data_IF_193750487139
#
_entry.id   IF_193750487139
#
_cell.length_a   1.000
_cell.length_b   1.000
_cell.length_c   1.000
_cell.angle_alpha   90.00
_cell.angle_beta   90.00
_cell.angle_gamma   90.00
#
_symmetry.space_group_name_H-M   'P 1'
#
loop_
_entity.id
_entity.type
_entity.pdbx_description
1 polymer ?
#
# COMPACT_ATOMS: atom_id res chain seq x y z
N UNK A 1 0.82 -9.20 -16.93
CA UNK A 1 2.02 -9.21 -17.30
C UNK A 1 2.98 -8.98 -15.98
N UNK A 2 3.76 -10.40 -15.86
CA UNK A 2 4.88 -10.45 -14.70
C UNK A 2 6.32 -9.61 -15.16
N UNK A 3 6.34 -8.70 -14.20
CA UNK A 3 7.44 -8.30 -14.72
C UNK A 3 8.75 -8.53 -13.53
N UNK A 4 9.75 -9.22 -14.36
CA UNK A 4 10.92 -10.19 -13.88
C UNK A 4 11.99 -8.86 -13.56
N UNK A 5 12.46 -9.25 -12.11
CA UNK A 5 13.26 -8.58 -11.28
C UNK A 5 14.69 -8.74 -11.93
N UNK A 6 14.80 -7.26 -12.17
CA UNK A 6 16.13 -6.45 -13.09
C UNK A 6 17.27 -6.52 -11.87
N UNK A 7 17.69 -7.47 -11.60
CA UNK A 7 18.67 -7.57 -10.55
C UNK A 7 20.78 -7.36 -11.38
N UNK A 8 20.14 -7.85 -13.09
CA UNK A 8 21.56 -7.58 -14.05
C UNK A 8 21.85 -6.12 -14.28
N UNK A 9 20.79 -5.39 -14.15
CA UNK A 9 21.24 -4.01 -14.60
C UNK A 9 21.49 -3.23 -13.30
N UNK A 10 22.68 -2.47 -13.63
CA UNK A 10 22.90 -1.00 -12.80
C UNK A 10 21.99 0.02 -13.05
N UNK A 11 21.68 0.22 -11.52
CA UNK A 11 21.00 1.59 -11.64
C UNK A 11 19.48 1.08 -11.51
N UNK A 12 18.87 2.42 -11.63
CA UNK A 12 17.57 2.44 -11.38
C UNK A 12 16.88 2.83 -12.64
N UNK A 13 16.11 1.66 -12.71
CA UNK A 13 14.90 1.24 -14.09
C UNK A 13 13.45 1.39 -13.75
N UNK A 14 12.83 2.25 -14.57
CA UNK A 14 11.36 2.87 -14.14
C UNK A 14 10.90 1.70 -14.96
N UNK A 15 10.25 1.00 -13.96
CA UNK A 15 9.35 -0.24 -14.11
C UNK A 15 8.18 0.26 -14.44
N UNK A 16 7.24 -0.34 -15.61
CA UNK A 16 5.93 -0.18 -15.66
C UNK A 16 5.16 -0.40 -14.77
N UNK A 17 4.17 0.36 -14.40
CA UNK A 17 2.97 0.39 -13.11
C UNK A 17 3.79 0.01 -12.01
N UNK A 18 5.08 0.02 -11.63
CA UNK A 18 5.20 0.16 -10.29
C UNK A 18 4.67 1.10 -9.26
N UNK A 19 4.20 2.55 -10.00
CA UNK A 19 3.30 3.49 -8.83
C UNK A 19 2.36 2.72 -8.54
N UNK A 20 1.54 1.95 -8.67
CA UNK A 20 0.28 1.36 -8.10
C UNK A 20 0.41 0.32 -6.90
N UNK A 21 1.89 -0.21 -6.98
CA UNK A 21 1.85 -0.71 -5.94
C UNK A 21 2.44 0.46 -4.49
N UNK A 22 3.64 1.27 -5.25
CA UNK A 22 4.41 2.27 -3.95
C UNK A 22 2.43 3.08 -3.65
N UNK A 23 2.07 3.23 -4.50
CA UNK A 23 0.45 4.12 -3.86
C UNK A 23 -0.04 3.12 -3.24
N UNK A 24 -0.37 1.94 -3.09
CA UNK A 24 -0.58 1.15 -1.92
C UNK A 24 -0.13 0.98 -1.14
N UNK A 25 1.36 1.54 -1.19
CA UNK A 25 1.75 1.39 0.32
C UNK A 25 1.96 2.85 1.09
N UNK A 26 2.10 3.74 -0.11
CA UNK A 26 1.47 5.20 0.51
C UNK A 26 0.17 5.58 1.00
N UNK A 27 -0.84 4.62 0.56
CA UNK A 27 -1.95 4.60 1.44
C UNK A 27 -2.04 3.81 2.74
N UNK A 28 -1.57 3.38 2.99
CA UNK A 28 -1.01 2.40 4.08
C UNK A 28 -0.33 3.12 5.33
N UNK A 29 1.02 3.73 4.69
CA UNK A 29 1.83 4.51 5.63
C UNK A 29 1.23 6.17 6.02
N UNK A 30 0.42 6.32 5.20
CA UNK A 30 -0.80 7.84 5.63
C UNK A 30 -1.61 7.48 6.68
N UNK A 31 -1.31 6.61 7.30
CA UNK A 31 -2.06 6.05 8.70
C UNK A 31 -0.68 6.36 9.87
N UNK A 32 -1.13 6.89 10.93
CA UNK A 32 -0.10 6.95 11.64
C UNK A 32 0.45 5.66 12.32
N UNK A 33 -0.29 4.77 12.82
CA UNK A 33 0.12 3.91 13.07
C UNK A 33 0.68 2.88 12.48
N UNK A 34 0.82 2.86 11.16
CA UNK A 34 1.48 2.01 9.99
C UNK A 34 3.10 2.77 9.52
N UNK A 35 2.93 3.85 10.15
CA UNK A 35 4.45 5.05 9.76
C UNK A 35 5.59 4.32 10.20
N UNK A 36 5.67 3.22 11.46
CA UNK A 36 6.49 3.12 11.80
C UNK A 36 5.86 1.70 12.91
N UNK A 37 6.96 0.75 13.10
CA UNK A 37 6.24 -0.55 13.42
C UNK A 37 6.16 0.01 14.98
N UNK A 38 5.26 -0.21 15.46
CA UNK A 38 4.67 0.59 17.09
C UNK A 38 4.51 -0.64 17.60
N UNK A 39 3.55 -1.74 16.78
CA UNK A 39 2.97 -2.61 17.33
C UNK A 39 3.82 -3.88 17.74
N UNK A 40 3.57 -4.24 19.21
CA UNK A 40 4.46 -5.05 19.85
C UNK A 40 4.58 -6.62 19.24
N UNK A 41 3.20 -7.24 18.95
CA UNK A 41 2.97 -8.64 17.64
C UNK A 41 2.42 -8.27 16.90
N UNK A 42 2.57 -9.15 15.87
CA UNK A 42 2.47 -9.44 14.49
C UNK A 42 0.93 -9.26 13.82
N UNK A 43 0.42 -9.87 14.52
CA UNK A 43 -1.26 -9.73 14.68
C UNK A 43 -2.11 -8.42 14.43
N UNK A 44 -1.41 -7.89 15.88
CA UNK A 44 -2.19 -6.04 15.50
C UNK A 44 -1.49 -5.62 14.42
N UNK A 45 -0.31 -5.83 13.87
CA UNK A 45 0.33 -4.81 13.11
C UNK A 45 -0.57 -5.46 11.68
N UNK A 46 -0.50 -6.29 11.58
CA UNK A 46 -1.38 -7.15 10.19
C UNK A 46 -3.00 -6.57 10.35
N UNK A 47 -3.69 -6.54 11.76
CA UNK A 47 -5.34 -5.71 12.09
C UNK A 47 -4.81 -4.12 11.37
N UNK A 48 -4.24 -4.02 11.83
CA UNK A 48 -3.81 -1.97 11.25
C UNK A 48 -4.06 -2.06 9.97
N UNK A 49 -3.31 -3.17 9.44
CA UNK A 49 -3.00 -2.80 8.07
C UNK A 49 -4.64 -2.92 7.50
N UNK A 50 -5.41 -4.30 7.42
CA UNK A 50 -6.14 -4.31 7.16
C UNK A 50 -7.71 -3.22 7.43
N UNK A 51 -7.28 -2.75 8.40
CA UNK A 51 -8.33 -1.38 9.20
C UNK A 51 -8.09 0.12 8.03
N UNK A 52 -6.50 0.03 7.94
CA UNK A 52 -6.14 1.05 6.87
C UNK A 52 -6.64 0.76 5.72
N UNK A 53 -6.58 -0.71 4.99
CA UNK A 53 -7.25 -0.75 3.63
C UNK A 53 -8.71 -0.53 3.65
N UNK A 54 -9.26 -1.05 4.28
CA UNK A 54 -10.99 -1.19 4.84
C UNK A 54 -11.05 0.33 4.86
N UNK A 55 -10.46 1.31 5.37
CA UNK A 55 -11.80 2.88 5.36
C UNK A 55 -10.66 3.08 4.17
N UNK A 56 -10.11 3.10 3.48
CA UNK A 56 -9.63 3.40 2.12
C UNK A 56 -10.39 2.80 1.40
N UNK A 57 -11.39 1.74 0.65
CA UNK A 57 -11.94 1.01 0.12
C UNK A 57 -13.71 1.83 0.14
N UNK A 58 -13.80 1.81 1.36
CA UNK A 58 -15.01 2.60 2.12
C UNK A 58 -15.30 3.96 1.46
N UNK A 59 -14.23 4.56 1.85
CA UNK A 59 -14.15 6.04 0.48
C UNK A 59 -14.15 6.18 -0.54
N UNK A 60 -13.65 5.31 -1.17
CA UNK A 60 -13.52 5.24 -2.43
C UNK A 60 -15.54 4.77 -2.99
N UNK A 61 -15.63 3.94 -2.36
CA UNK A 61 -17.30 3.39 -2.57
C UNK A 61 -18.29 4.72 -2.14
N UNK A 62 -17.90 5.05 -1.11
CA UNK A 62 -18.84 6.52 -0.76
C UNK A 62 -18.58 7.41 -2.18
N UNK A 63 -17.45 7.67 -2.45
CA UNK A 63 -16.93 8.84 -4.06
C UNK A 63 -17.97 8.23 -5.04
N UNK A 64 -18.36 7.10 -5.10
CA UNK A 64 -18.94 6.08 -6.65
C UNK A 64 -20.35 6.64 -6.19
N UNK A 65 -21.10 6.72 -4.93
CA UNK A 65 -22.50 6.91 -4.97
C UNK A 65 -22.83 8.16 -5.39
N UNK A 66 -22.26 8.84 -5.35
CA UNK A 66 -22.31 10.54 -5.82
C UNK A 66 -23.02 10.65 -7.21
N UNK A 67 -23.62 9.88 -7.74
CA UNK A 67 -23.99 9.90 -9.14
C UNK A 67 -25.93 10.88 -9.18
#
# INVERSE_FOLDING_TARGET
EIVKRTDDLAGFHVLPRRWVVERTFAWISKKRRCVRDYETRLDHHEAMVHIAMIMTMSRRLARTGDW
#
